data_IF_514945165724
#
_entry.id   IF_514945165724
#
_cell.length_a   1.000
_cell.length_b   1.000
_cell.length_c   1.000
_cell.angle_alpha   90.00
_cell.angle_beta   90.00
_cell.angle_gamma   90.00
#
_symmetry.space_group_name_H-M   'P 1'
#
loop_
_entity.id
_entity.type
_entity.pdbx_description
1 polymer ?
#
# COMPACT_ATOMS: atom_id res chain seq x y z
N UNK A 1 -8.00 6.79 4.72
CA UNK A 1 -6.84 7.40 3.42
C UNK A 1 -7.09 8.96 3.12
N UNK A 2 -5.74 9.18 3.18
CA UNK A 2 -5.44 10.52 3.16
C UNK A 2 -4.13 11.55 2.15
N UNK A 3 -4.62 12.38 1.37
CA UNK A 3 -3.68 12.65 0.23
C UNK A 3 -3.01 13.78 0.61
N UNK A 4 -2.48 14.06 1.80
CA UNK A 4 -2.60 15.08 2.75
C UNK A 4 -0.72 14.79 3.15
N UNK A 5 0.31 15.53 2.49
CA UNK A 5 1.59 14.87 2.41
C UNK A 5 2.07 14.97 4.27
N UNK A 6 2.49 13.71 4.97
CA UNK A 6 3.41 13.73 5.91
C UNK A 6 4.25 12.91 5.94
N UNK A 7 5.06 13.94 6.06
CA UNK A 7 7.08 12.85 6.35
C UNK A 7 7.15 12.86 4.53
N UNK A 8 7.90 11.71 4.18
CA UNK A 8 8.53 11.59 2.99
C UNK A 8 7.30 10.93 1.74
N UNK A 9 5.90 10.50 2.79
CA UNK A 9 4.68 10.21 2.02
C UNK A 9 3.94 11.01 1.59
N UNK A 10 3.35 10.96 0.28
CA UNK A 10 2.55 12.04 -0.64
C UNK A 10 1.07 12.04 0.00
N UNK A 11 0.68 10.88 0.53
CA UNK A 11 -0.24 10.06 1.22
C UNK A 11 -0.40 9.05 1.69
N UNK A 12 -1.42 8.45 2.80
CA UNK A 12 -0.93 7.05 3.47
C UNK A 12 -2.82 6.28 3.89
N UNK A 13 -2.68 5.02 3.67
CA UNK A 13 -3.63 4.73 3.85
C UNK A 13 -3.52 3.88 5.05
N UNK A 14 -4.34 4.63 6.42
CA UNK A 14 -3.81 3.70 7.53
C UNK A 14 -5.34 2.79 7.89
N UNK A 15 -4.51 1.48 8.41
CA UNK A 15 -5.49 0.53 8.75
C UNK A 15 -5.62 0.93 10.37
N UNK A 16 -6.73 0.90 11.07
CA UNK A 16 -7.05 0.66 12.48
C UNK A 16 -6.60 -0.66 12.88
N UNK A 17 -5.88 -1.03 13.51
CA UNK A 17 -5.51 -2.11 13.95
C UNK A 17 -6.43 -2.51 15.15
N UNK A 18 -7.56 -3.39 14.85
CA UNK A 18 -8.66 -3.79 16.26
C UNK A 18 -7.59 -4.65 16.87
N UNK A 19 -7.87 -4.64 18.22
CA UNK A 19 -6.70 -5.40 19.39
C UNK A 19 -7.13 -6.75 19.27
N UNK A 20 -5.55 -7.72 19.29
CA UNK A 20 -5.80 -8.98 19.81
C UNK A 20 -5.82 -9.47 18.22
N UNK A 21 -5.55 -9.40 17.13
CA UNK A 21 -5.17 -10.36 16.27
C UNK A 21 -3.92 -10.48 16.27
N UNK A 22 -3.16 -11.93 17.09
CA UNK A 22 -1.38 -12.20 17.62
C UNK A 22 -0.95 -13.13 16.41
N UNK A 23 -2.26 -13.86 15.89
CA UNK A 23 -2.02 -14.67 14.65
C UNK A 23 -2.88 -14.06 13.56
N UNK A 24 -1.66 -14.63 12.03
CA UNK A 24 -2.30 -14.07 10.90
C UNK A 24 -2.93 -15.22 9.86
N UNK A 25 -3.73 -15.75 9.36
CA UNK A 25 -3.72 -16.97 8.32
C UNK A 25 -3.32 -16.26 7.48
N UNK A 26 -2.97 -17.20 6.41
CA UNK A 26 -1.54 -17.18 5.20
C UNK A 26 -3.21 -15.99 4.09
N UNK A 27 -4.23 -16.14 4.44
CA UNK A 27 -4.95 -15.37 3.26
C UNK A 27 -4.73 -14.07 3.94
N UNK A 28 -4.95 -13.84 5.04
CA UNK A 28 -5.11 -12.21 5.54
C UNK A 28 -3.54 -11.90 5.38
N UNK A 29 -2.37 -12.18 5.24
CA UNK A 29 -1.68 -11.85 4.66
C UNK A 29 -1.34 -11.70 3.55
N UNK A 30 -1.92 -12.38 2.86
CA UNK A 30 -2.05 -12.32 1.37
C UNK A 30 -3.06 -10.97 0.75
N UNK A 31 -3.88 -10.97 1.59
CA UNK A 31 -4.56 -9.78 1.56
C UNK A 31 -4.06 -8.42 2.18
N UNK A 32 -3.31 -8.48 2.42
CA UNK A 32 -2.29 -6.98 2.97
C UNK A 32 -1.50 -6.87 2.05
N UNK A 33 -0.80 -8.04 1.95
CA UNK A 33 0.34 -7.53 0.38
C UNK A 33 -0.74 -6.90 -0.91
N UNK A 34 -1.22 -7.49 -1.32
CA UNK A 34 -2.29 -6.80 -2.42
C UNK A 34 -2.88 -5.70 -1.95
N UNK A 35 -2.96 -4.91 -0.71
CA UNK A 35 -3.30 -3.46 -0.33
C UNK A 35 -2.27 -2.63 -0.41
N UNK A 36 -0.82 -3.35 -0.15
CA UNK A 36 0.77 -2.66 -0.08
C UNK A 36 0.68 -2.67 -1.79
N UNK A 37 0.71 -3.36 -2.57
CA UNK A 37 0.51 -3.58 -4.04
C UNK A 37 -0.34 -2.45 -4.59
N UNK A 38 -1.46 -2.34 -4.65
CA UNK A 38 -2.28 -1.59 -4.42
C UNK A 38 -2.12 -0.09 -4.98
N UNK A 39 -1.57 0.37 -5.07
CA UNK A 39 -1.02 1.82 -4.88
C UNK A 39 0.17 1.75 -6.67
N UNK A 40 1.11 0.63 -6.73
CA UNK A 40 1.91 1.06 -7.67
C UNK A 40 0.47 -0.12 -8.56
N UNK A 41 0.12 -0.52 -8.70
CA UNK A 41 -0.72 -0.98 -9.59
C UNK A 41 -1.40 -0.38 -10.17
N UNK A 42 -2.12 0.65 -9.29
CA UNK A 42 -3.06 1.59 -9.79
C UNK A 42 -2.34 2.23 -10.79
N UNK A 43 -1.35 3.16 -10.36
CA UNK A 43 -0.58 3.59 -11.25
C UNK A 43 -0.26 3.33 -12.75
N UNK A 44 0.18 1.94 -12.63
CA UNK A 44 0.22 1.26 -13.69
C UNK A 44 -0.72 1.28 -14.58
N UNK A 45 -2.08 0.99 -14.17
CA UNK A 45 -3.75 1.24 -14.78
C UNK A 45 -3.82 2.46 -15.37
N UNK A 46 -3.52 3.19 -14.30
CA UNK A 46 -3.68 5.16 -14.61
C UNK A 46 -3.08 5.70 -15.40
N UNK A 47 -1.98 5.11 -15.74
CA UNK A 47 -0.58 5.88 -15.95
C UNK A 47 0.13 5.42 -17.15
N UNK A 48 -0.06 4.05 -17.32
CA UNK A 48 0.66 2.63 -18.20
C UNK A 48 2.21 3.17 -17.73
N UNK A 49 2.88 1.32 -17.92
CA UNK A 49 4.29 0.87 -17.44
C UNK A 49 4.82 1.67 -17.40
N UNK A 50 5.50 2.76 -18.25
CA UNK A 50 6.23 3.71 -18.34
C UNK A 50 6.50 4.95 -17.71
N UNK A 51 5.00 5.20 -16.96
CA UNK A 51 5.20 6.55 -16.27
C UNK A 51 5.18 5.67 -14.49
N UNK A 52 5.02 4.57 -14.01
CA UNK A 52 5.29 3.93 -12.70
C UNK A 52 5.98 5.12 -11.68
N UNK A 53 5.86 5.44 -10.46
CA UNK A 53 7.09 6.21 -9.74
C UNK A 53 7.79 5.58 -8.75
N UNK A 54 9.36 5.71 -8.42
CA UNK A 54 9.39 5.27 -7.09
C UNK A 54 8.79 5.05 -6.32
N UNK A 55 7.56 6.17 -6.16
CA UNK A 55 6.97 6.43 -4.52
C UNK A 55 6.25 4.91 -3.89
N UNK A 56 6.05 4.17 -4.60
CA UNK A 56 5.75 2.82 -4.21
C UNK A 56 7.42 1.71 -3.99
N UNK A 57 8.23 2.47 -3.73
CA UNK A 57 9.35 1.87 -3.36
C UNK A 57 9.47 1.57 -2.41
N UNK A 58 8.85 1.93 -1.20
CA UNK A 58 8.66 1.67 0.22
C UNK A 58 7.92 0.08 0.67
N UNK A 59 6.66 -0.07 -0.60
CA UNK A 59 6.55 -1.51 -0.38
C UNK A 59 7.01 -2.27 -0.45
N UNK A 60 7.90 -2.69 -1.07
CA UNK A 60 9.14 -3.59 -1.44
C UNK A 60 10.04 -3.91 -0.93
N UNK A 61 9.96 -2.92 0.76
CA UNK A 61 10.91 -2.94 1.63
C UNK A 61 10.54 -3.98 3.09
#
# INVERSE_FOLDING_TARGET
>A
VTIIPRGEAGGHTSFLQDKDLSFWTRSQLLAQLDVLMGGRVGEEIAFGTDKVTTGAGDDFR
#
